data_IF_842894619811
#
_entry.id   IF_842894619811
#
_cell.length_a   1.000
_cell.length_b   1.000
_cell.length_c   1.000
_cell.angle_alpha   90.00
_cell.angle_beta   90.00
_cell.angle_gamma   90.00
#
_symmetry.space_group_name_H-M   'P 1'
#
loop_
_entity.id
_entity.type
_entity.pdbx_description
1 polymer ?
#
# COMPACT_ATOMS: atom_id res chain seq x y z
N UNK A 1 -66.12 25.82 -16.22
CA UNK A 1 -64.29 25.84 -16.15
C UNK A 1 -63.77 24.90 -15.53
N UNK A 2 -63.05 23.93 -15.77
CA UNK A 2 -62.42 23.06 -14.68
C UNK A 2 -61.23 23.47 -14.19
N UNK A 3 -60.37 23.10 -13.27
CA UNK A 3 -59.52 23.13 -12.54
C UNK A 3 -57.88 22.25 -13.41
N UNK A 4 -57.13 23.29 -13.61
CA UNK A 4 -55.46 22.63 -13.38
C UNK A 4 -55.22 22.88 -11.76
N UNK A 5 -54.87 21.43 -11.23
CA UNK A 5 -53.96 22.11 -10.29
C UNK A 5 -52.50 21.08 -10.59
N UNK A 6 -51.59 22.02 -10.79
CA UNK A 6 -50.19 21.28 -11.45
C UNK A 6 -49.96 20.46 -10.43
N UNK A 7 -49.78 19.44 -10.30
CA UNK A 7 -49.21 18.30 -9.69
C UNK A 7 -47.19 18.06 -9.70
N UNK A 8 -46.40 18.46 -9.02
CA UNK A 8 -45.39 18.26 -9.18
C UNK A 8 -45.24 16.73 -8.89
N UNK A 9 -44.54 15.78 -10.12
CA UNK A 9 -44.73 14.79 -9.97
C UNK A 9 -43.03 14.81 -9.76
N UNK A 10 -42.52 14.57 -8.16
CA UNK A 10 -40.94 13.99 -7.98
C UNK A 10 -41.28 12.22 -8.91
N UNK A 11 -40.60 12.42 -9.85
CA UNK A 11 -40.70 10.87 -10.53
C UNK A 11 -39.13 10.29 -9.48
N UNK A 12 -39.64 9.51 -8.51
CA UNK A 12 -38.85 8.70 -7.80
C UNK A 12 -38.02 7.39 -8.41
N UNK A 13 -37.20 7.95 -9.36
CA UNK A 13 -36.45 7.21 -10.29
C UNK A 13 -35.80 6.40 -9.40
N UNK A 14 -35.43 5.07 -9.33
CA UNK A 14 -34.16 3.74 -8.89
C UNK A 14 -32.86 4.46 -8.92
N UNK A 15 -32.51 4.51 -7.26
CA UNK A 15 -30.97 5.24 -7.12
C UNK A 15 -29.99 4.26 -8.30
N UNK A 16 -29.48 5.48 -8.58
CA UNK A 16 -27.97 4.71 -9.58
C UNK A 16 -27.69 3.99 -8.77
N UNK A 17 -26.74 2.72 -9.66
CA UNK A 17 -25.88 1.90 -8.56
C UNK A 17 -24.66 2.47 -7.38
N UNK A 18 -24.32 3.17 -7.90
CA UNK A 18 -23.66 3.75 -6.89
C UNK A 18 -23.97 4.67 -5.80
N UNK A 19 -25.06 5.12 -5.85
CA UNK A 19 -25.85 6.19 -4.74
C UNK A 19 -26.16 4.73 -3.91
N UNK A 20 -27.16 3.64 -4.66
CA UNK A 20 -27.41 2.79 -3.38
C UNK A 20 -26.19 2.07 -2.88
N UNK A 21 -25.42 1.56 -3.33
CA UNK A 21 -24.05 1.52 -2.55
C UNK A 21 -23.14 2.18 -1.74
N UNK A 22 -22.99 3.55 -1.94
CA UNK A 22 -22.90 4.50 -0.88
C UNK A 22 -24.20 4.47 0.18
N UNK A 23 -24.97 4.49 -0.01
CA UNK A 23 -26.48 4.23 1.10
C UNK A 23 -25.53 3.03 2.28
N UNK A 24 -25.66 1.88 1.29
CA UNK A 24 -25.71 1.09 1.92
C UNK A 24 -24.28 0.94 3.02
N UNK A 25 -22.78 1.58 2.17
CA UNK A 25 -21.63 1.69 3.08
C UNK A 25 -22.17 2.88 4.01
N UNK A 26 -22.80 4.17 4.26
CA UNK A 26 -22.54 4.54 5.27
C UNK A 26 -23.98 4.61 6.04
N UNK A 27 -24.92 3.42 6.23
CA UNK A 27 -25.28 2.72 7.25
C UNK A 27 -24.62 1.38 7.75
N UNK A 28 -23.90 0.91 7.01
CA UNK A 28 -22.72 -0.29 7.44
C UNK A 28 -22.03 0.50 8.91
N UNK A 29 -21.43 1.39 7.84
CA UNK A 29 -20.53 2.27 8.69
C UNK A 29 -20.89 2.87 10.23
N UNK A 30 -22.27 3.68 9.95
CA UNK A 30 -22.85 4.17 11.06
C UNK A 30 -23.29 2.83 12.04
N UNK A 31 -23.59 1.48 11.68
CA UNK A 31 -23.95 0.52 12.63
C UNK A 31 -22.57 -0.09 13.34
N UNK A 32 -21.49 -0.14 12.67
CA UNK A 32 -20.07 -0.88 12.89
C UNK A 32 -19.62 0.69 14.14
N UNK A 33 -19.72 1.98 13.87
CA UNK A 33 -19.65 2.71 15.06
C UNK A 33 -20.08 2.60 16.11
N UNK A 34 -21.62 2.57 15.84
CA UNK A 34 -21.75 1.91 17.31
C UNK A 34 -21.81 0.63 17.73
N UNK A 35 -21.14 -0.58 17.22
CA UNK A 35 -20.95 -1.62 17.29
C UNK A 35 -19.24 -1.74 18.04
N UNK A 36 -18.52 -0.97 17.87
CA UNK A 36 -16.93 -0.40 18.05
C UNK A 36 -17.36 0.43 19.45
N UNK A 37 -18.37 1.45 19.63
CA UNK A 37 -18.44 2.30 20.60
C UNK A 37 -17.48 3.26 20.50
N UNK A 38 -17.78 3.83 19.41
CA UNK A 38 -16.66 5.19 19.02
C UNK A 38 -17.70 6.10 18.37
N UNK A 39 -17.13 7.14 17.45
CA UNK A 39 -18.36 8.18 17.06
C UNK A 39 -17.19 8.11 15.47
N UNK A 40 -19.10 8.35 15.38
CA UNK A 40 -18.97 8.42 13.40
C UNK A 40 -17.80 9.50 12.72
N UNK A 41 -17.09 9.54 12.10
CA UNK A 41 -15.89 10.57 11.77
C UNK A 41 -16.74 11.51 10.65
N UNK A 42 -16.99 12.70 11.41
CA UNK A 42 -17.85 14.28 10.60
C UNK A 42 -17.22 14.48 9.23
N UNK A 43 -15.74 14.08 8.93
CA UNK A 43 -15.13 13.82 7.48
C UNK A 43 -15.83 12.86 6.58
N UNK A 44 -15.67 11.51 6.84
CA UNK A 44 -16.35 10.44 5.84
C UNK A 44 -17.37 10.99 6.27
N UNK A 45 -18.29 10.98 7.32
CA UNK A 45 -20.15 10.93 6.79
C UNK A 45 -20.56 12.02 5.87
N UNK A 46 -19.41 13.78 6.01
CA UNK A 46 -19.93 14.74 5.11
C UNK A 46 -19.68 14.18 3.53
N UNK A 47 -18.68 13.68 3.55
CA UNK A 47 -18.13 13.01 1.96
C UNK A 47 -18.60 11.74 1.95
N UNK A 48 -19.11 10.91 2.43
CA UNK A 48 -19.91 10.19 1.63
C UNK A 48 -22.02 10.64 1.56
N UNK A 49 -21.92 11.48 2.15
CA UNK A 49 -23.23 12.30 1.67
C UNK A 49 -23.30 12.97 0.48
N UNK A 50 -21.90 13.51 0.68
CA UNK A 50 -21.92 14.69 -0.48
C UNK A 50 -21.76 14.09 -1.47
N UNK A 51 -21.15 12.36 -1.65
CA UNK A 51 -20.90 11.45 -3.20
C UNK A 51 -22.03 11.09 -3.14
N UNK A 52 -23.26 10.76 -2.64
CA UNK A 52 -24.74 10.32 -2.24
C UNK A 52 -25.77 11.67 -3.21
N UNK A 53 -25.45 12.61 -2.61
CA UNK A 53 -25.98 13.98 -3.13
C UNK A 53 -25.35 14.33 -4.90
N UNK A 54 -24.18 14.21 -5.35
CA UNK A 54 -23.92 14.41 -6.19
C UNK A 54 -24.06 13.35 -7.36
N UNK A 55 -24.21 11.95 -6.66
CA UNK A 55 -23.96 10.55 -7.55
C UNK A 55 -22.65 10.40 -8.06
N UNK A 56 -21.47 10.68 -7.58
CA UNK A 56 -20.31 10.13 -7.52
C UNK A 56 -19.50 8.94 -6.75
N UNK A 57 -18.23 8.87 -7.15
CA UNK A 57 -18.11 7.50 -6.22
C UNK A 57 -17.26 8.10 -5.50
N UNK A 58 -17.08 7.85 -4.02
CA UNK A 58 -16.06 8.44 -3.17
C UNK A 58 -14.78 7.59 -2.91
N UNK A 59 -13.93 8.39 -3.84
CA UNK A 59 -12.52 7.34 -4.00
C UNK A 59 -11.52 7.66 -2.64
N UNK A 60 -12.00 9.03 -1.97
CA UNK A 60 -10.86 9.53 -0.48
C UNK A 60 -11.48 9.05 0.64
N UNK A 61 -11.29 8.27 1.66
CA UNK A 61 -11.65 8.53 2.77
C UNK A 61 -10.69 8.69 4.02
N UNK A 62 -10.95 10.03 4.16
CA UNK A 62 -10.40 11.27 5.21
C UNK A 62 -11.12 10.70 6.93
N UNK A 63 -9.92 9.94 7.48
CA UNK A 63 -10.02 9.55 9.26
C UNK A 63 -9.29 11.14 9.56
N UNK A 64 -9.97 11.77 10.34
CA UNK A 64 -9.43 13.07 10.77
C UNK A 64 -10.14 13.47 12.11
N UNK A 65 -9.37 13.75 13.31
CA UNK A 65 -9.76 14.51 14.36
C UNK A 65 -11.05 15.50 14.32
N UNK A 66 -11.88 15.93 14.95
CA UNK A 66 -12.06 17.13 15.00
C UNK A 66 -11.20 17.70 16.31
N UNK A 67 -10.99 19.12 15.73
CA UNK A 67 -10.22 19.78 16.24
C UNK A 67 -10.50 20.28 18.08
N UNK A 68 -11.78 20.37 17.67
CA UNK A 68 -12.32 20.69 19.08
C UNK A 68 -13.68 19.64 19.77
N UNK A 69 -13.74 18.87 19.59
CA UNK A 69 -14.24 17.80 20.57
C UNK A 69 -14.57 18.18 22.06
N UNK A 70 -16.45 18.47 22.04
CA UNK A 70 -16.64 19.01 23.69
C UNK A 70 -15.94 17.91 24.39
N UNK A 71 -16.28 17.71 25.71
CA UNK A 71 -15.84 16.62 26.83
C UNK A 71 -17.39 16.05 26.51
N UNK A 72 -17.14 14.43 26.43
CA UNK A 72 -18.39 13.56 26.43
C UNK A 72 -18.73 13.13 25.10
N UNK A 73 -17.33 13.60 23.98
CA UNK A 73 -17.28 12.85 22.90
C UNK A 73 -16.78 11.17 22.87
N UNK A 74 -17.29 10.43 22.55
CA UNK A 74 -16.44 9.23 22.15
C UNK A 74 -15.18 8.95 21.06
N UNK A 75 -14.33 9.00 21.51
CA UNK A 75 -12.88 8.84 20.58
C UNK A 75 -13.33 7.92 19.22
N UNK A 76 -13.23 8.88 17.96
CA UNK A 76 -13.23 7.91 16.74
C UNK A 76 -11.48 7.27 16.33
N UNK A 77 -12.31 6.14 15.97
CA UNK A 77 -11.51 4.73 15.64
C UNK A 77 -11.54 4.72 14.22
N UNK A 78 -10.42 4.03 14.17
CA UNK A 78 -10.24 3.34 12.33
C UNK A 78 -11.03 2.15 12.14
N UNK A 79 -11.43 1.69 13.00
CA UNK A 79 -11.87 0.12 13.06
C UNK A 79 -13.19 0.32 12.47
N UNK A 80 -14.09 1.14 12.22
CA UNK A 80 -15.01 0.90 11.68
C UNK A 80 -14.79 1.09 10.07
N UNK A 81 -14.36 1.79 9.83
CA UNK A 81 -14.00 2.13 8.17
C UNK A 81 -13.49 0.60 7.63
N UNK A 82 -12.45 -0.02 8.45
CA UNK A 82 -11.62 -1.05 7.72
C UNK A 82 -12.90 -2.09 7.57
N UNK A 83 -13.82 -2.28 9.34
CA UNK A 83 -15.00 -3.13 8.94
C UNK A 83 -15.76 -2.72 7.70
N UNK A 84 -16.29 -1.57 7.57
CA UNK A 84 -16.86 -1.23 6.78
C UNK A 84 -16.95 -1.78 5.25
N UNK A 85 -15.61 -1.36 4.61
CA UNK A 85 -14.62 -1.77 3.51
C UNK A 85 -14.86 -3.14 2.97
N UNK A 86 -14.38 -3.96 4.20
CA UNK A 86 -14.28 -5.52 3.79
C UNK A 86 -15.50 -5.85 3.99
N UNK A 87 -17.37 -5.55 4.51
CA UNK A 87 -17.75 -6.34 4.27
C UNK A 87 -19.12 -5.87 3.56
N UNK A 88 -18.98 -4.55 3.11
CA UNK A 88 -19.10 -4.06 1.83
C UNK A 88 -18.56 -4.45 0.51
N UNK A 89 -17.13 -5.23 0.25
CA UNK A 89 -16.69 -5.39 -0.71
C UNK A 89 -16.49 -3.90 -1.39
N UNK A 90 -15.81 -2.72 -0.74
CA UNK A 90 -15.94 -1.51 -1.19
C UNK A 90 -14.45 -1.39 -2.32
N UNK A 91 -14.81 -1.77 -3.54
CA UNK A 91 -13.22 -1.58 -4.37
C UNK A 91 -13.75 -0.32 -5.33
N UNK A 92 -14.17 0.29 -4.56
CA UNK A 92 -14.13 1.85 -5.61
C UNK A 92 -13.29 3.10 -4.43
N UNK A 93 -13.16 2.63 -3.45
CA UNK A 93 -11.94 3.31 -3.04
C UNK A 93 -10.18 3.20 -3.80
N UNK A 94 -9.45 4.44 -3.32
CA UNK A 94 -8.21 4.51 -3.77
C UNK A 94 -7.18 5.06 -2.83
N UNK A 95 -8.09 5.82 -1.96
CA UNK A 95 -7.07 6.54 -0.83
C UNK A 95 -7.47 6.00 0.48
N UNK A 96 -6.68 6.12 1.51
CA UNK A 96 -6.83 6.25 2.93
C UNK A 96 -6.31 7.35 3.55
N UNK A 97 -6.71 8.47 4.19
CA UNK A 97 -6.05 9.19 5.23
C UNK A 97 -6.60 9.43 6.55
N UNK A 98 -5.25 9.12 7.30
CA UNK A 98 -5.46 9.28 8.70
C UNK A 98 -4.64 10.14 9.49
N UNK A 99 -5.21 11.05 9.74
CA UNK A 99 -4.69 12.38 10.39
C UNK A 99 -4.66 12.20 12.00
N UNK A 100 -3.65 12.20 12.94
CA UNK A 100 -3.03 12.96 14.42
C UNK A 100 -3.94 12.19 15.50
N UNK A 101 -3.77 10.67 15.11
CA UNK A 101 -4.57 9.29 15.40
C UNK A 101 -3.43 8.53 15.99
N UNK A 102 -3.51 8.03 17.17
CA UNK A 102 -2.91 6.38 18.13
C UNK A 102 -3.47 5.59 17.91
N UNK A 103 -2.51 4.78 16.56
CA UNK A 103 -3.28 3.74 16.12
C UNK A 103 -3.08 2.43 16.87
N UNK A 104 -4.11 1.73 17.61
CA UNK A 104 -4.24 0.72 18.37
C UNK A 104 -3.50 -0.35 17.10
N UNK A 105 -2.64 -1.50 18.20
CA UNK A 105 -2.44 -2.80 17.63
C UNK A 105 -3.28 -3.04 16.96
N UNK A 106 -4.77 -3.74 17.07
CA UNK A 106 -5.75 -4.07 16.42
C UNK A 106 -5.76 -3.14 15.16
N UNK A 107 -6.29 -2.19 15.08
CA UNK A 107 -6.52 -1.17 14.37
C UNK A 107 -5.34 -1.04 13.00
N UNK A 108 -3.85 -1.12 13.52
CA UNK A 108 -2.30 -1.73 12.57
C UNK A 108 -2.69 -3.19 11.94
N UNK A 109 -3.02 -4.33 12.74
CA UNK A 109 -3.30 -5.62 12.18
C UNK A 109 -4.46 -5.96 11.38
N UNK A 110 -5.39 -4.98 11.30
CA UNK A 110 -6.73 -4.93 9.75
C UNK A 110 -6.22 -4.40 9.06
N UNK A 111 -5.58 -2.77 9.06
CA UNK A 111 -5.11 -1.83 8.01
C UNK A 111 -4.27 -2.82 7.39
N UNK A 112 -2.94 -3.11 8.30
CA UNK A 112 -2.00 -4.64 7.15
C UNK A 112 -3.00 -5.40 6.54
N UNK A 113 -3.75 -5.82 6.74
CA UNK A 113 -4.40 -7.33 6.38
C UNK A 113 -4.94 -6.62 5.30
N UNK A 114 -5.74 -5.47 5.15
CA UNK A 114 -6.59 -4.98 3.99
C UNK A 114 -5.38 -4.54 2.82
N UNK A 115 -4.61 -4.05 3.19
CA UNK A 115 -3.11 -3.60 2.62
C UNK A 115 -2.32 -4.96 1.49
N UNK A 116 -2.48 -6.40 2.53
CA UNK A 116 -1.79 -7.66 1.79
C UNK A 116 -2.35 -7.75 0.44
N UNK A 117 -1.97 -7.51 -0.52
CA UNK A 117 -2.25 -8.71 -1.52
C UNK A 117 -1.92 -10.25 -1.39
N UNK A 118 -3.27 -10.49 -0.40
CA UNK A 118 -2.89 -12.41 -0.86
C UNK A 118 -4.08 -12.45 -1.49
N UNK A 119 -3.92 -12.96 -3.03
CA UNK A 119 -4.44 -14.39 -3.69
C UNK A 119 -5.99 -13.91 -3.60
N UNK A 120 -6.93 -14.01 -3.02
CA UNK A 120 -8.32 -13.99 -2.89
C UNK A 120 -9.04 -12.53 -2.72
N UNK A 121 -8.41 -11.73 -2.64
CA UNK A 121 -9.23 -10.08 -2.17
C UNK A 121 -8.08 -9.04 -2.62
N UNK A 122 -8.66 -8.46 -3.96
CA UNK A 122 -7.99 -7.40 -4.44
C UNK A 122 -8.13 -5.69 -3.49
N UNK A 123 -6.45 -5.58 -2.94
CA UNK A 123 -6.93 -4.22 -1.91
C UNK A 123 -6.94 -3.20 -3.13
N UNK A 124 -8.25 -2.36 -3.18
CA UNK A 124 -8.26 -1.41 -4.29
C UNK A 124 -7.55 -0.13 -3.73
N UNK A 125 -6.42 0.33 -2.55
CA UNK A 125 -5.92 1.28 -2.22
C UNK A 125 -4.55 1.37 -2.97
N UNK A 126 -4.55 2.27 -3.05
CA UNK A 126 -3.00 2.87 -4.22
C UNK A 126 -2.61 3.62 -2.89
N UNK A 127 -3.22 4.27 -1.86
CA UNK A 127 -2.59 5.29 -1.52
C UNK A 127 -2.82 5.33 0.30
N UNK A 128 -1.89 5.37 0.90
CA UNK A 128 -2.16 5.20 2.31
C UNK A 128 -1.06 6.73 2.81
N UNK A 129 -1.83 7.53 3.46
CA UNK A 129 -1.62 8.65 4.04
C UNK A 129 -1.94 8.37 5.70
N UNK A 130 -0.83 8.34 6.49
CA UNK A 130 -0.51 8.34 7.98
C UNK A 130 0.06 9.37 8.42
N UNK A 131 -0.35 10.89 8.63
CA UNK A 131 0.07 11.59 8.70
C UNK A 131 0.11 11.80 10.82
N UNK A 132 1.25 12.67 11.27
CA UNK A 132 1.06 12.99 12.89
C UNK A 132 0.07 11.44 13.44
N UNK A 133 0.77 10.36 12.69
CA UNK A 133 0.05 8.99 13.80
C UNK A 133 1.00 8.46 14.59
N UNK A 134 1.41 8.10 15.59
CA UNK A 134 1.79 7.23 17.04
C UNK A 134 0.99 5.71 16.50
N UNK A 135 2.30 5.16 16.52
CA UNK A 135 1.97 3.63 16.81
C UNK A 135 3.29 3.10 17.50
N UNK A 136 2.99 2.20 17.94
CA UNK A 136 4.13 1.00 19.01
C UNK A 136 5.22 0.50 18.01
N UNK A 137 5.92 -0.15 18.30
CA UNK A 137 7.38 -0.69 17.68
C UNK A 137 6.57 -1.80 16.93
N UNK A 138 5.63 -2.57 17.72
CA UNK A 138 4.98 -3.86 17.60
C UNK A 138 4.22 -3.93 15.87
N UNK A 139 3.19 -2.12 15.94
CA UNK A 139 2.29 -1.85 14.94
C UNK A 139 3.51 -1.36 13.62
N UNK A 140 4.44 -1.26 13.76
CA UNK A 140 5.77 -0.60 12.80
C UNK A 140 6.06 -1.80 11.71
N UNK A 141 6.18 -2.82 13.06
CA UNK A 141 7.19 -4.17 12.32
C UNK A 141 5.65 -4.98 11.26
N UNK A 142 4.97 -4.57 11.70
CA UNK A 142 3.41 -5.64 11.41
C UNK A 142 2.91 -4.38 9.48
N UNK A 143 2.91 -3.24 10.18
CA UNK A 143 2.58 -2.54 8.98
C UNK A 143 3.97 -2.59 7.83
N UNK A 144 4.96 -2.96 8.11
CA UNK A 144 6.33 -2.97 7.24
C UNK A 144 6.24 -4.43 6.40
N UNK A 145 5.79 -5.54 7.13
CA UNK A 145 5.61 -6.22 6.55
C UNK A 145 4.57 -6.46 5.60
N UNK A 146 3.00 -5.79 6.08
CA UNK A 146 2.17 -5.52 5.07
C UNK A 146 2.88 -4.38 3.56
N UNK A 147 3.61 -4.11 3.96
CA UNK A 147 3.96 -3.01 2.58
C UNK A 147 4.85 -3.87 1.96
N UNK A 148 5.67 -4.79 2.11
CA UNK A 148 6.24 -6.14 0.97
C UNK A 148 5.48 -6.44 0.39
N UNK A 149 3.90 -6.86 0.94
CA UNK A 149 3.11 -7.14 0.15
C UNK A 149 1.96 -6.62 -0.48
N UNK A 150 2.01 -5.12 -0.77
CA UNK A 150 0.90 -4.07 -0.80
C UNK A 150 0.72 -3.85 -2.28
N UNK A 151 -0.06 -3.19 -2.68
CA UNK A 151 -0.45 -2.66 -4.19
C UNK A 151 -0.57 -1.23 -3.83
N UNK A 152 0.28 -0.65 -2.79
CA UNK A 152 0.65 0.48 -2.57
C UNK A 152 1.32 1.04 -3.91
N UNK A 153 1.14 2.71 -4.43
CA UNK A 153 1.84 3.02 -5.46
C UNK A 153 2.23 4.64 -4.37
N UNK A 154 1.53 4.83 -3.23
CA UNK A 154 1.91 6.29 -2.39
C UNK A 154 1.84 5.77 -1.14
N UNK A 155 2.55 6.20 -0.62
CA UNK A 155 3.02 6.30 1.15
C UNK A 155 3.41 7.30 1.70
N UNK A 156 2.85 7.48 2.68
CA UNK A 156 2.88 8.97 2.96
C UNK A 156 2.92 9.10 4.81
N UNK A 157 3.92 9.47 5.72
CA UNK A 157 4.37 8.61 6.77
C UNK A 157 4.67 10.02 7.82
N UNK A 158 4.05 11.53 6.80
CA UNK A 158 4.41 12.18 7.78
C UNK A 158 4.21 12.61 9.06
N UNK A 159 5.42 13.67 9.60
CA UNK A 159 5.19 13.60 10.96
C UNK A 159 4.80 12.62 12.14
N UNK A 160 5.29 11.89 11.35
CA UNK A 160 5.32 10.02 12.28
C UNK A 160 6.72 10.23 12.32
N UNK A 161 7.10 10.32 13.89
CA UNK A 161 8.70 10.27 14.89
C UNK A 161 8.93 8.84 15.02
N UNK A 162 10.14 8.67 14.48
CA UNK A 162 10.60 7.22 14.33
C UNK A 162 11.76 7.41 15.07
N UNK A 163 12.17 6.29 16.49
CA UNK A 163 13.52 5.59 16.56
C UNK A 163 13.87 5.36 14.99
N UNK A 164 15.70 5.24 15.39
CA UNK A 164 15.95 4.43 14.24
C UNK A 164 15.58 2.63 14.11
N UNK A 165 15.20 2.14 15.17
CA UNK A 165 15.07 0.79 14.91
C UNK A 165 13.39 0.63 14.35
N UNK A 166 12.46 1.93 14.90
CA UNK A 166 11.50 1.84 14.66
C UNK A 166 10.91 2.17 13.00
N UNK A 167 12.00 3.04 12.64
CA UNK A 167 12.12 2.99 10.97
C UNK A 167 12.56 1.99 10.09
N UNK A 168 13.83 0.84 10.64
CA UNK A 168 14.06 -0.12 9.86
C UNK A 168 13.02 -1.19 9.88
N UNK A 169 11.80 -0.96 10.33
CA UNK A 169 10.86 -1.91 10.39
C UNK A 169 10.34 -1.60 8.81
N UNK A 170 9.32 -0.23 8.99
CA UNK A 170 9.58 0.58 7.41
C UNK A 170 10.08 0.11 6.13
N UNK A 171 11.58 0.50 6.53
CA UNK A 171 12.30 0.20 5.27
C UNK A 171 12.99 -1.13 4.86
N UNK A 172 12.62 -2.45 6.12
CA UNK A 172 12.70 -3.58 5.40
C UNK A 172 11.55 -3.97 4.66
N UNK A 173 10.23 -3.42 5.06
CA UNK A 173 9.23 -3.57 4.33
C UNK A 173 8.84 -3.12 2.73
N UNK A 174 9.99 -2.21 2.66
CA UNK A 174 9.88 -1.26 1.37
C UNK A 174 11.45 -2.14 0.82
N UNK A 175 11.84 -2.83 1.08
CA UNK A 175 12.94 -3.35 0.58
C UNK A 175 12.71 -4.52 -0.61
N UNK A 176 13.21 -4.10 -1.98
CA UNK A 176 12.66 -4.83 -3.03
C UNK A 176 11.49 -4.20 -3.58
N UNK A 177 10.51 -3.33 -2.92
CA UNK A 177 8.97 -3.31 -3.45
C UNK A 177 8.95 -2.72 -5.08
N UNK A 178 8.35 -3.44 -5.32
CA UNK A 178 8.27 -2.84 -7.05
C UNK A 178 7.21 -1.77 -7.77
N UNK A 179 6.11 -1.75 -6.77
CA UNK A 179 5.24 -1.49 -6.65
C UNK A 179 5.09 0.05 -6.17
N UNK A 180 5.97 0.58 -5.37
CA UNK A 180 5.74 2.09 -4.34
C UNK A 180 6.40 2.81 -4.75
N UNK A 181 6.06 3.70 -5.78
CA UNK A 181 6.07 5.11 -6.73
C UNK A 181 6.71 6.44 -5.82
N UNK A 182 5.63 6.73 -4.89
CA UNK A 182 6.14 7.84 -3.99
C UNK A 182 5.97 7.86 -2.44
N UNK A 183 7.21 8.14 -1.81
CA UNK A 183 7.35 7.68 -0.39
C UNK A 183 7.18 9.18 0.38
N UNK A 184 6.27 9.64 1.09
CA UNK A 184 7.06 10.53 1.82
C UNK A 184 7.29 10.26 3.29
N UNK A 185 8.30 10.67 4.03
CA UNK A 185 8.50 10.70 5.58
C UNK A 185 9.36 11.88 6.11
N UNK A 186 8.38 13.13 5.48
CA UNK A 186 8.87 14.69 5.87
C UNK A 186 8.79 14.70 7.82
N UNK A 187 9.57 15.28 8.40
CA UNK A 187 9.09 15.79 9.44
C UNK A 187 9.10 14.03 10.60
N UNK A 188 9.81 13.67 10.25
CA UNK A 188 9.97 11.82 11.02
C UNK A 188 10.88 11.68 11.82
N UNK A 189 12.10 12.54 11.49
CA UNK A 189 12.82 12.10 12.64
C UNK A 189 14.74 11.50 12.24
N UNK A 190 14.10 11.75 11.22
CA UNK A 190 15.60 10.65 10.14
C UNK A 190 16.85 11.21 10.70
N UNK A 191 17.74 10.57 11.13
CA UNK A 191 19.36 10.91 10.84
C UNK A 191 20.07 10.34 10.11
N UNK A 192 21.59 10.80 10.47
CA UNK A 192 22.74 10.47 9.33
C UNK A 192 22.73 8.62 8.97
N UNK A 193 22.47 8.14 9.91
CA UNK A 193 22.84 6.51 9.74
C UNK A 193 21.05 6.09 9.17
N UNK A 194 20.40 6.96 8.62
CA UNK A 194 19.11 6.21 8.03
C UNK A 194 19.29 6.49 6.26
N UNK A 195 20.38 7.66 6.08
CA UNK A 195 20.84 7.77 4.71
C UNK A 195 20.99 6.81 3.71
N UNK A 196 21.93 5.97 4.16
CA UNK A 196 22.57 4.75 3.42
C UNK A 196 21.62 3.83 3.02
N UNK A 197 20.96 3.37 3.86
CA UNK A 197 19.60 2.72 4.07
C UNK A 197 18.55 2.94 3.14
N UNK A 198 18.09 4.01 3.21
CA UNK A 198 17.38 4.55 1.87
C UNK A 198 17.94 4.61 1.24
N UNK A 199 19.09 5.16 0.65
CA UNK A 199 19.93 4.75 -0.66
C UNK A 199 19.36 3.68 -1.58
N UNK A 200 20.37 2.77 -0.67
CA UNK A 200 19.92 1.41 -0.90
C UNK A 200 18.17 0.74 -1.55
N UNK A 201 17.35 1.53 -0.30
CA UNK A 201 16.25 1.09 -0.82
C UNK A 201 15.85 1.43 -2.16
N UNK A 202 15.93 2.66 -2.43
CA UNK A 202 15.60 3.73 -3.80
C UNK A 202 16.30 3.04 -5.17
N UNK A 203 17.57 2.78 -5.14
CA UNK A 203 18.02 1.71 -5.88
C UNK A 203 17.59 0.58 -6.64
N UNK A 204 16.63 -0.17 -5.48
CA UNK A 204 16.05 -1.80 -5.35
C UNK A 204 14.63 -1.54 -5.36
N UNK A 205 14.18 -0.35 -5.62
CA UNK A 205 12.93 -0.37 -5.80
C UNK A 205 12.08 0.62 -7.09
N UNK A 206 10.95 0.73 -7.13
CA UNK A 206 9.54 1.09 -7.94
C UNK A 206 10.08 2.51 -7.42
N UNK A 207 10.57 3.14 -6.26
CA UNK A 207 10.48 4.54 -6.00
C UNK A 207 10.88 5.75 -6.59
N UNK A 208 10.56 6.60 -7.39
CA UNK A 208 10.69 7.25 -8.11
C UNK A 208 10.51 8.92 -7.45
N UNK A 209 9.72 9.32 -6.79
CA UNK A 209 9.54 10.57 -5.87
C UNK A 209 9.61 10.19 -4.30
N UNK A 210 10.43 10.59 -3.99
CA UNK A 210 11.01 10.78 -2.15
C UNK A 210 11.09 12.27 -1.66
N UNK A 211 10.32 12.35 -0.41
CA UNK A 211 10.34 13.50 0.22
C UNK A 211 10.60 13.29 1.23
N UNK A 212 11.19 14.47 2.29
CA UNK A 212 12.40 13.83 3.46
C UNK A 212 12.86 15.13 4.09
N UNK A 213 11.74 16.13 3.69
CA UNK A 213 12.09 17.68 4.29
C UNK A 213 11.91 17.80 5.59
N UNK A 214 12.51 18.80 6.36
CA UNK A 214 12.16 18.42 7.91
C UNK A 214 12.83 17.38 8.71
N UNK A 215 13.80 16.45 8.10
CA UNK A 215 14.87 15.29 8.92
C UNK A 215 16.13 16.29 9.18
N UNK A 216 17.02 15.25 10.17
CA UNK A 216 18.53 15.78 10.08
C UNK A 216 19.24 14.96 9.85
N UNK A 217 18.75 14.42 8.85
CA UNK A 217 19.79 13.47 7.54
C UNK A 217 21.78 14.20 7.65
N UNK A 218 21.28 15.44 7.89
CA UNK A 218 23.28 16.22 7.95
C UNK A 218 23.46 15.78 6.65
N UNK A 219 25.20 16.67 6.13
CA UNK A 219 25.77 15.93 5.15
C UNK A 219 25.91 14.53 4.87
N UNK A 220 26.21 13.86 6.18
CA UNK A 220 26.81 12.64 5.88
C UNK A 220 25.59 11.43 5.57
N UNK A 221 24.45 11.55 5.65
CA UNK A 221 23.62 11.03 5.68
C UNK A 221 22.82 11.07 3.88
N UNK A 222 22.54 12.29 4.07
CA UNK A 222 22.59 12.70 2.46
C UNK A 222 23.55 12.54 1.46
N UNK A 223 25.02 12.48 1.74
CA UNK A 223 25.87 11.55 0.98
C UNK A 223 25.38 10.42 0.78
N UNK A 224 25.24 9.59 2.00
CA UNK A 224 24.69 8.01 2.33
C UNK A 224 23.69 7.94 1.35
N UNK A 225 22.72 8.69 1.27
CA UNK A 225 21.34 8.47 0.29
C UNK A 225 21.89 8.71 -1.53
N UNK A 226 22.37 10.27 -1.65
CA UNK A 226 22.92 10.22 -2.61
C UNK A 226 24.10 9.55 -3.73
N UNK A 227 25.02 9.15 -3.01
CA UNK A 227 25.90 7.82 -3.99
C UNK A 227 25.94 6.74 -4.13
N UNK A 228 25.30 6.08 -3.91
CA UNK A 228 24.44 4.72 -4.28
C UNK A 228 23.37 4.97 -5.80
N UNK A 229 22.70 5.79 -5.53
CA UNK A 229 21.69 6.48 -6.44
C UNK A 229 22.83 7.24 -8.31
N UNK A 230 23.76 7.47 -7.35
CA UNK A 230 24.59 8.24 -8.86
C UNK A 230 25.42 6.73 -9.57
N UNK A 231 25.93 6.08 -8.58
CA UNK A 231 26.66 4.67 -9.05
C UNK A 231 25.60 4.10 -9.64
N UNK A 232 23.89 3.68 -9.38
CA UNK A 232 23.08 3.12 -9.84
C UNK A 232 22.76 4.04 -11.42
N UNK A 233 22.76 5.17 -11.08
CA UNK A 233 22.57 5.97 -12.50
C UNK A 233 23.87 5.56 -13.93
N UNK A 234 24.78 5.50 -12.90
CA UNK A 234 25.75 5.43 -14.37
C UNK A 234 26.25 4.10 -14.80
N UNK A 235 25.57 2.89 -13.61
CA UNK A 235 25.59 1.25 -14.56
C UNK A 235 24.41 1.38 -15.46
N UNK A 236 23.32 1.96 -14.90
CA UNK A 236 21.85 1.84 -15.96
C UNK A 236 22.46 2.67 -17.43
N UNK A 237 23.17 3.52 -17.00
CA UNK A 237 23.80 4.67 -18.31
C UNK A 237 24.65 3.91 -19.38
N UNK A 238 25.62 3.31 -18.43
CA UNK A 238 26.75 2.02 -19.13
C UNK A 238 25.92 1.12 -20.03
N UNK A 239 25.00 0.20 -19.25
CA UNK A 239 24.28 -0.95 -19.86
C UNK A 239 23.09 -0.29 -21.21
N UNK A 240 23.00 0.77 -21.02
CA UNK A 240 21.78 1.27 -22.43
C UNK A 240 22.71 1.62 -23.53
N UNK A 241 24.09 2.24 -23.67
CA UNK A 241 25.28 2.42 -24.48
C UNK A 241 25.74 1.00 -25.18
N UNK A 242 26.10 0.35 -24.63
CA UNK A 242 26.43 -1.32 -24.84
C UNK A 242 25.45 -2.55 -25.54
N UNK A 243 23.71 -1.58 -25.36
CA UNK A 243 23.13 -2.17 -25.84
C UNK A 243 22.86 -1.34 -27.38
N UNK A 244 22.97 -0.11 -27.32
CA UNK A 244 22.34 0.65 -28.68
C UNK A 244 23.48 1.19 -29.33
N UNK A 245 24.74 0.20 -29.38
CA UNK A 245 26.22 0.32 -30.37
C UNK A 245 25.70 -0.88 -31.41
N UNK A 246 25.20 -0.35 -33.14
CA UNK A 246 24.63 -1.10 -33.94
C UNK A 246 26.11 -2.16 -34.36
N UNK A 247 26.04 -3.30 -34.41
CA UNK A 247 27.14 -4.13 -34.75
C UNK A 247 27.22 -4.09 -36.77
N UNK A 248 27.91 -3.08 -37.00
CA UNK A 248 28.41 -3.02 -38.24
C UNK A 248 29.16 -3.97 -38.93
N UNK A 249 28.06 -5.06 -38.98
CA UNK A 249 28.28 -6.25 -40.14
C UNK A 249 27.35 -7.14 -40.03
N UNK A 250 25.40 -6.62 -40.13
CA UNK A 250 25.00 -7.61 -41.44
C UNK A 250 24.09 -7.51 -41.95
N UNK A 251 23.96 -7.27 -43.21
CA UNK A 251 22.21 -6.65 -43.80
C UNK A 251 21.33 -7.24 -43.04
N UNK A 252 20.24 -7.15 -43.11
CA UNK A 252 18.65 -7.20 -42.36
C UNK A 252 18.49 -8.16 -43.81
N UNK A 253 18.43 -9.21 -43.02
CA UNK A 253 17.48 -10.19 -43.98
C UNK A 253 15.91 -9.97 -43.59
N UNK A 254 14.72 -9.98 -44.92
CA UNK A 254 13.96 -9.58 -44.77
C UNK A 254 13.06 -10.76 -43.98
N UNK A 255 12.00 -9.63 -43.52
CA UNK A 255 11.29 -10.40 -42.58
C UNK A 255 10.21 -11.37 -43.95
N UNK A 256 10.15 -12.69 -43.93
CA UNK A 256 9.00 -13.77 -44.44
C UNK A 256 7.78 -13.94 -43.27
N UNK A 257 7.09 -13.46 -43.65
CA UNK A 257 5.19 -13.83 -43.48
C UNK A 257 5.54 -14.98 -43.72
N UNK A 258 5.21 -15.86 -42.48
CA UNK A 258 4.49 -17.44 -42.99
C UNK A 258 3.41 -17.30 -42.12
N UNK A 259 1.98 -17.07 -42.54
CA UNK A 259 0.84 -17.16 -41.97
C UNK A 259 0.27 -18.71 -41.91
N UNK A 260 -0.63 -18.96 -40.92
CA UNK A 260 -1.33 -20.26 -40.70
C UNK A 260 -1.26 -21.77 -40.89
N UNK A 261 -1.73 -22.57 -40.00
CA UNK A 261 -1.81 -23.68 -39.89
C UNK A 261 -2.42 -24.40 -38.47
N UNK A 262 -3.03 -24.54 -38.09
CA UNK A 262 -3.68 -25.27 -37.33
C UNK A 262 -3.55 -27.08 -37.69
N UNK A 263 -2.87 -27.84 -36.97
CA UNK A 263 -4.17 -29.35 -35.98
C UNK A 263 -3.19 -29.92 -35.00
N UNK A 264 -4.14 -30.67 -33.84
CA UNK A 264 -3.75 -31.22 -32.82
C UNK A 264 -3.59 -32.78 -33.60
N UNK A 265 -2.96 -33.68 -33.03
CA UNK A 265 -3.37 -34.71 -32.23
C UNK A 265 -1.99 -35.45 -31.57
N UNK A 266 -2.12 -36.33 -30.78
CA UNK A 266 -1.67 -37.17 -30.08
C UNK A 266 -0.68 -38.31 -30.52
N UNK A 267 0.68 -38.93 -29.61
CA UNK A 267 0.18 -40.38 -28.64
C UNK A 267 1.97 -40.53 -28.20
N UNK A 268 1.66 -41.01 -27.21
CA UNK A 268 2.15 -41.61 -26.33
C UNK A 268 3.18 -42.51 -26.29
N UNK A 269 4.32 -43.06 -25.69
CA UNK A 269 5.05 -44.15 -25.64
C UNK A 269 5.56 -44.23 -23.61
N UNK A 270 5.54 -45.16 -23.31
CA UNK A 270 6.06 -45.42 -21.87
C UNK A 270 7.21 -46.04 -21.59
N UNK A 271 8.02 -46.02 -20.65
CA UNK A 271 8.86 -46.57 -20.04
C UNK A 271 9.71 -46.26 -19.08
N UNK A 272 10.63 -46.33 -17.71
CA UNK A 272 9.85 -47.64 -16.86
C UNK A 272 10.92 -47.44 -15.57
N UNK A 273 10.79 -47.55 -14.55
CA UNK A 273 11.28 -47.98 -13.40
C UNK A 273 12.65 -47.23 -12.13
N UNK A 274 12.02 -46.63 -11.59
CA UNK A 274 12.66 -46.77 -10.20
C UNK A 274 13.89 -47.25 -9.77
N UNK A 275 14.75 -46.79 -9.03
CA UNK A 275 15.96 -47.11 -7.78
C UNK A 275 15.11 -46.28 -6.17
N UNK A 276 14.89 -47.07 -5.41
CA UNK A 276 14.86 -46.68 -4.18
C UNK A 276 16.18 -46.98 -3.62
N UNK A 277 16.91 -45.79 -2.78
CA UNK A 277 17.90 -46.06 -1.75
C UNK A 277 17.75 -44.68 -0.23
N UNK A 278 17.94 -45.27 0.80
CA UNK A 278 17.99 -45.08 1.63
C UNK A 278 19.19 -45.24 2.49
N UNK A 279 19.94 -44.51 2.97
CA UNK A 279 20.98 -44.42 4.29
C UNK A 279 21.50 -43.29 4.95
N UNK A 280 21.42 -42.72 5.84
CA UNK A 280 21.96 -42.75 6.72
C UNK A 280 22.91 -41.50 8.05
N UNK A 281 22.81 -41.25 8.60
CA UNK A 281 23.47 -40.33 10.01
C UNK A 281 24.99 -40.44 9.78
N UNK A 282 25.18 -39.07 10.22
CA UNK A 282 26.29 -38.38 11.34
C UNK A 282 26.87 -37.41 12.04
N UNK A 283 26.42 -37.34 13.16
CA UNK A 283 26.45 -36.34 14.03
C UNK A 283 27.74 -36.51 14.79
N UNK A 284 28.70 -35.26 14.41
CA UNK A 284 29.44 -34.35 16.03
C UNK A 284 29.05 -32.74 15.21
N UNK A 285 28.50 -32.18 16.60
CA UNK A 285 29.79 -31.57 18.09
C UNK A 285 31.08 -30.56 17.41
N UNK A 286 30.39 -29.35 18.04
CA UNK A 286 30.79 -28.78 19.23
C UNK A 286 31.11 -27.15 19.21
N UNK A 287 30.73 -26.32 20.27
CA UNK A 287 31.16 -25.06 20.67
C UNK A 287 31.46 -23.47 20.47
N UNK A 288 30.82 -22.83 21.56
CA UNK A 288 31.29 -21.93 21.54
C UNK A 288 30.72 -20.10 21.59
N UNK A 289 29.86 -19.59 22.19
CA UNK A 289 30.11 -18.59 22.89
C UNK A 289 30.75 -17.50 22.84
N UNK A 290 30.32 -15.58 22.53
CA UNK A 290 30.85 -14.91 23.04
C UNK A 290 29.57 -13.95 24.17
N UNK A 291 29.28 -13.64 24.72
CA UNK A 291 28.72 -12.47 25.28
C UNK A 291 30.14 -11.36 25.08
N UNK A 292 29.68 -9.90 24.74
CA UNK A 292 30.41 -8.65 24.97
C UNK A 292 29.54 -7.94 25.48
N UNK A 293 30.06 -6.99 26.85
CA UNK A 293 29.47 -5.84 27.20
C UNK A 293 28.58 -4.60 27.13
#
# INVERSE_FOLDING_TARGET
>A
MPREKQGKQKTKGAPLPVVSTLQKFLKTYEKHCVQTQTSVCPAIKRDLKASINHERILRKFVLVRPDDSPPGILPISLEPLLMTVRDECYMLGREICIWGFQLSNPEIARLALLLESKGHTPCPFTTLELIDCKMDPWSLGRLGQALHLSSLHVLVLDYCKFTHEEIESIFSGLENNQRLQRLSLRYCGLGPQNGPRLGSIVCHSAIRELHLGGNYLQCTGVLGLLRPLAEYAETQGKDQLVTSSPDTRNPPQLLQARQRGSSTLNQITESSRAVTVKTTSGKKRKKGIFVAV
#
